data_IF_458101430947
#
_entry.id   IF_458101430947
#
_cell.length_a   1.000
_cell.length_b   1.000
_cell.length_c   1.000
_cell.angle_alpha   90.00
_cell.angle_beta   90.00
_cell.angle_gamma   90.00
#
_symmetry.space_group_name_H-M   'P 1'
#
loop_
_entity.id
_entity.type
_entity.pdbx_description
1 polymer ?
#
# COMPACT_ATOMS: atom_id res chain seq x y z
N UNK A 1 -14.72 -0.56 9.13
CA UNK A 1 -15.18 1.03 8.67
C UNK A 1 -13.55 1.36 7.73
N UNK A 2 -12.61 0.23 7.39
CA UNK A 2 -11.30 0.52 6.52
C UNK A 2 -11.11 0.42 5.34
N UNK A 3 -12.28 0.39 5.00
CA UNK A 3 -12.40 0.20 3.02
C UNK A 3 -11.62 1.25 2.49
N UNK A 4 -10.66 0.81 1.51
CA UNK A 4 -9.33 2.21 1.29
C UNK A 4 -9.87 1.41 -0.54
N UNK A 5 -10.61 2.43 -1.02
CA UNK A 5 -11.31 2.21 -2.44
C UNK A 5 -10.66 2.42 -3.56
N UNK A 6 -9.47 2.57 -3.34
CA UNK A 6 -8.22 2.78 -4.31
C UNK A 6 -6.19 2.75 -4.28
N UNK A 7 -6.05 2.09 -4.65
CA UNK A 7 -4.55 1.73 -4.79
C UNK A 7 -4.40 1.69 -6.38
N UNK A 8 -3.94 2.62 -6.60
CA UNK A 8 -3.46 2.25 -8.00
C UNK A 8 -2.32 1.13 -8.45
N UNK A 9 -2.82 0.14 -9.35
CA UNK A 9 -1.97 -0.62 -9.98
C UNK A 9 -1.76 -1.34 -11.17
N UNK A 10 -0.48 -1.92 -11.36
CA UNK A 10 -0.10 -2.64 -12.64
C UNK A 10 -0.18 -4.27 -12.88
N UNK A 11 -1.06 -4.67 -13.67
CA UNK A 11 -1.03 -6.10 -13.53
C UNK A 11 -0.23 -7.14 -13.70
N UNK A 12 -0.15 -8.52 -13.55
CA UNK A 12 0.91 -9.29 -13.88
C UNK A 12 0.93 -9.87 -14.36
N UNK A 13 1.99 -9.53 -16.00
CA UNK A 13 2.27 -10.44 -16.83
C UNK A 13 4.07 -10.90 -16.75
N UNK A 14 4.47 -11.91 -17.21
CA UNK A 14 5.84 -12.37 -16.91
C UNK A 14 6.89 -11.45 -18.03
N UNK A 15 6.04 -10.41 -18.75
CA UNK A 15 6.63 -9.52 -19.53
C UNK A 15 6.21 -8.06 -18.85
N UNK A 16 6.46 -7.52 -17.92
CA UNK A 16 6.62 -6.10 -17.44
C UNK A 16 5.68 -5.01 -18.60
N UNK A 17 4.25 -5.49 -18.47
CA UNK A 17 3.36 -4.56 -19.62
C UNK A 17 2.64 -3.42 -18.80
N UNK A 18 3.33 -2.52 -18.64
CA UNK A 18 2.42 -1.52 -17.72
C UNK A 18 1.53 -1.12 -18.75
N UNK A 19 0.29 -0.50 -18.18
CA UNK A 19 -1.03 -0.42 -18.34
C UNK A 19 -0.62 1.33 -19.02
N UNK A 20 -1.39 1.70 -20.12
CA UNK A 20 -0.96 2.98 -20.65
C UNK A 20 -2.28 3.96 -19.45
N UNK A 21 -3.43 3.23 -19.15
CA UNK A 21 -4.25 3.90 -18.22
C UNK A 21 -3.83 3.70 -17.38
N UNK A 22 -4.11 4.29 -16.35
CA UNK A 22 -3.94 4.58 -14.28
C UNK A 22 -5.13 3.20 -14.18
N UNK A 23 -4.63 2.18 -13.33
CA UNK A 23 -5.74 1.54 -12.79
C UNK A 23 -5.99 1.75 -11.03
N UNK A 24 -7.00 1.37 -10.81
CA UNK A 24 -7.29 1.11 -9.45
C UNK A 24 -8.15 0.36 -8.65
N UNK A 25 -7.24 -0.16 -7.47
CA UNK A 25 -7.95 -1.37 -6.51
C UNK A 25 -8.80 -0.81 -5.36
N UNK A 26 -9.74 -1.89 -4.96
CA UNK A 26 -9.89 -1.67 -3.79
C UNK A 26 -9.42 -2.73 -3.02
N UNK A 27 -8.61 -2.42 -1.66
CA UNK A 27 -8.30 -3.15 -0.27
C UNK A 27 -8.78 -2.43 0.93
N UNK A 28 -8.62 -3.53 1.62
CA UNK A 28 -8.43 -3.17 3.19
C UNK A 28 -7.18 -3.33 3.86
N UNK A 29 -7.45 -2.32 4.94
CA UNK A 29 -6.35 -2.24 6.35
C UNK A 29 -6.28 -3.57 6.62
N UNK A 30 -4.91 -4.26 6.74
CA UNK A 30 -4.90 -5.32 7.17
C UNK A 30 -4.02 -5.03 8.69
N UNK A 31 -4.64 -6.14 9.98
CA UNK A 31 -4.54 -5.43 11.09
C UNK A 31 -3.13 -5.82 11.29
N UNK A 32 -1.89 -4.84 12.03
CA UNK A 32 -0.59 -4.81 12.52
C UNK A 32 -0.23 -6.33 12.98
N UNK A 33 -1.24 -7.04 13.76
CA UNK A 33 -0.48 -8.01 14.32
C UNK A 33 -0.55 -9.33 13.37
N UNK A 34 -1.35 -9.15 12.39
CA UNK A 34 -1.55 -9.68 11.48
C UNK A 34 -0.51 -9.58 10.44
N UNK A 35 -0.28 -8.32 9.69
CA UNK A 35 1.10 -8.01 9.18
C UNK A 35 2.46 -8.14 9.42
N UNK A 36 2.57 -8.36 10.95
CA UNK A 36 3.74 -8.58 11.37
C UNK A 36 4.02 -10.19 11.36
N UNK A 37 2.85 -10.86 11.60
CA UNK A 37 2.92 -12.52 11.52
C UNK A 37 3.14 -12.60 10.14
N UNK A 38 2.74 -11.89 9.10
CA UNK A 38 3.20 -12.37 7.46
C UNK A 38 4.71 -11.64 7.16
N UNK A 39 5.24 -10.90 8.29
CA UNK A 39 6.49 -10.03 7.63
C UNK A 39 7.25 -9.86 9.02
N UNK A 40 7.56 -11.56 9.45
CA UNK A 40 8.22 -11.57 10.92
C UNK A 40 9.71 -10.59 10.67
N UNK A 41 10.10 -9.53 11.85
CA UNK A 41 10.72 -8.50 11.82
C UNK A 41 10.86 -7.27 10.74
N UNK A 42 10.51 -7.51 9.78
CA UNK A 42 10.33 -6.51 8.70
C UNK A 42 9.18 -5.53 8.88
N UNK A 43 8.24 -5.73 9.43
CA UNK A 43 7.35 -4.00 9.94
C UNK A 43 7.54 -3.30 11.03
N UNK A 44 7.47 -2.74 10.75
CA UNK A 44 7.86 -1.44 12.11
C UNK A 44 6.52 -0.78 12.06
N UNK A 45 6.31 0.17 13.19
CA UNK A 45 5.06 0.86 14.01
C UNK A 45 5.05 2.17 12.80
N UNK A 46 5.90 1.95 11.93
CA UNK A 46 6.05 3.40 10.70
C UNK A 46 5.42 2.94 9.28
N UNK A 47 5.05 1.75 9.33
CA UNK A 47 4.19 1.04 8.43
C UNK A 47 2.99 0.55 8.56
N UNK A 48 2.00 0.72 7.65
CA UNK A 48 1.23 0.03 7.43
C UNK A 48 0.40 -0.99 6.34
N UNK A 49 -0.35 -2.18 6.77
CA UNK A 49 -0.49 -3.38 5.48
C UNK A 49 -1.67 -3.39 4.91
N UNK A 50 -2.25 -3.13 3.42
CA UNK A 50 -3.10 -3.11 2.96
C UNK A 50 -3.06 -4.53 1.92
N UNK A 51 -3.89 -4.96 1.72
CA UNK A 51 -4.74 -6.06 1.20
C UNK A 51 -6.10 -6.57 1.19
N UNK A 52 -6.26 -7.12 0.49
CA UNK A 52 -7.77 -7.87 0.42
C UNK A 52 -8.57 -9.88 0.24
N UNK A 53 -8.54 -10.26 1.18
CA UNK A 53 -8.40 -11.40 1.63
C UNK A 53 -9.53 -12.37 0.60
N UNK A 54 -8.60 -12.88 -0.67
CA UNK A 54 -9.21 -13.73 -1.44
C UNK A 54 -8.91 -12.51 -3.22
N UNK A 55 -9.05 -11.46 -2.99
CA UNK A 55 -8.37 -10.94 -4.05
C UNK A 55 -6.94 -10.87 -4.32
N UNK A 56 -6.76 -10.75 -5.66
CA UNK A 56 -5.26 -10.26 -5.81
C UNK A 56 -5.06 -9.16 -6.36
N UNK A 57 -5.80 -7.83 -5.61
CA UNK A 57 -5.61 -6.37 -5.89
C UNK A 57 -4.16 -6.11 -4.77
N UNK A 58 -2.83 -5.85 -5.33
CA UNK A 58 -1.99 -4.98 -4.45
C UNK A 58 -1.05 -4.62 -5.70
N UNK A 59 -0.43 -3.47 -4.91
CA UNK A 59 0.62 -2.83 -5.59
C UNK A 59 1.51 -3.82 -6.34
N UNK A 60 1.93 -3.11 -7.50
CA UNK A 60 3.33 -3.70 -8.47
C UNK A 60 4.37 -2.97 -8.53
N UNK A 61 5.33 -3.52 -9.16
CA UNK A 61 6.34 -2.70 -9.97
C UNK A 61 6.12 -1.94 -10.44
N UNK A 62 6.44 -0.31 -10.25
CA UNK A 62 6.50 0.89 -10.90
C UNK A 62 5.27 1.31 -10.16
N UNK A 63 4.43 1.33 -9.19
CA UNK A 63 3.44 1.76 -8.21
C UNK A 63 3.98 2.42 -6.86
N UNK A 64 5.44 2.52 -6.86
CA UNK A 64 5.86 2.69 -5.93
C UNK A 64 6.06 3.75 -5.88
N UNK A 65 6.14 4.78 -4.79
CA UNK A 65 5.02 6.20 -4.22
C UNK A 65 3.64 6.62 -4.46
N UNK A 66 3.10 5.62 -4.95
CA UNK A 66 1.26 5.76 -5.23
C UNK A 66 0.73 5.66 -3.87
N UNK A 67 -0.28 6.78 -3.95
CA UNK A 67 -1.08 6.72 -2.48
C UNK A 67 -2.55 5.77 -2.55
N UNK A 68 -1.96 5.30 -0.95
CA UNK A 68 -3.42 4.45 -0.22
C UNK A 68 -4.34 5.65 0.14
N UNK A 69 -5.47 5.52 -0.48
CA UNK A 69 -6.48 6.13 -0.29
C UNK A 69 -8.06 5.64 0.64
N UNK A 70 -8.12 5.62 1.62
CA UNK A 70 -9.16 6.02 2.33
C UNK A 70 -10.13 6.75 2.64
N UNK A 71 -11.40 6.41 2.30
CA UNK A 71 -12.53 7.37 2.51
C UNK A 71 -12.20 9.08 2.09
N UNK A 72 -11.48 8.67 1.31
CA UNK A 72 -11.00 10.52 0.19
C UNK A 72 -9.39 10.99 0.97
N UNK A 73 -9.19 10.07 1.90
CA UNK A 73 -7.80 10.89 2.94
C UNK A 73 -6.21 9.55 2.87
N UNK A 74 -5.68 10.85 2.43
CA UNK A 74 -3.90 9.89 2.51
C UNK A 74 -3.67 8.86 3.53
N UNK A 75 -3.81 7.96 3.62
CA UNK A 75 -3.53 6.76 4.60
C UNK A 75 -2.08 6.12 4.45
N UNK A 76 -1.26 5.83 3.16
CA UNK A 76 -0.34 5.53 3.20
C UNK A 76 0.38 5.77 2.20
N UNK A 77 1.35 5.03 1.73
CA UNK A 77 2.34 5.54 0.38
C UNK A 77 2.84 4.31 0.11
N UNK A 78 2.83 3.61 -1.03
CA UNK A 78 3.13 2.55 -1.55
C UNK A 78 4.81 2.30 -1.48
N UNK A 79 5.21 1.41 -1.03
CA UNK A 79 6.97 0.75 -0.24
C UNK A 79 7.24 -0.38 -1.09
N UNK A 80 6.79 -1.23 -0.34
CA UNK A 80 7.25 -2.24 -0.75
C UNK A 80 6.09 -3.97 -0.12
N UNK A 81 6.74 -5.02 -0.98
CA UNK A 81 6.06 -5.99 -1.07
C UNK A 81 6.30 -7.43 -1.21
N UNK A 82 5.86 -8.39 -1.93
CA UNK A 82 6.07 -9.62 -1.68
C UNK A 82 6.78 -9.48 -3.26
N UNK A 83 7.59 -10.50 -3.37
CA UNK A 83 8.18 -10.85 -4.79
C UNK A 83 7.69 -10.80 -6.17
N UNK A 84 6.42 -11.35 -5.95
CA UNK A 84 5.35 -11.58 -6.76
C UNK A 84 3.95 -10.54 -6.27
N UNK A 85 3.62 -10.02 -7.17
CA UNK A 85 2.37 -9.17 -6.61
C UNK A 85 1.58 -10.07 -6.81
N UNK A 86 0.17 -9.39 -5.77
CA UNK A 86 -1.32 -10.04 -5.73
C UNK A 86 -1.41 -11.59 -5.27
N UNK A 87 0.10 -11.93 -4.20
CA UNK A 87 -0.15 -13.19 -3.40
C UNK A 87 -1.65 -12.66 -2.28
N UNK A 88 -2.28 -13.47 -2.40
CA UNK A 88 -3.58 -13.67 -1.63
C UNK A 88 -3.09 -13.21 0.07
N UNK A 89 -2.10 -14.00 0.34
CA UNK A 89 -1.67 -14.55 1.73
C UNK A 89 -0.87 -13.30 2.09
N UNK A 90 0.16 -12.16 1.31
CA UNK A 90 1.09 -11.38 1.29
C UNK A 90 0.57 -9.99 0.89
N UNK A 91 0.14 -8.88 1.97
CA UNK A 91 -0.46 -7.91 1.41
C UNK A 91 1.05 -6.73 1.40
N UNK A 92 0.77 -6.13 0.57
CA UNK A 92 1.72 -4.88 0.39
C UNK A 92 1.48 -3.86 1.41
N UNK A 93 3.17 -3.77 2.00
CA UNK A 93 3.24 -2.80 2.62
C UNK A 93 3.58 -1.24 2.22
N UNK A 94 3.17 -0.05 2.77
CA UNK A 94 3.22 1.13 2.55
C UNK A 94 3.33 1.74 4.33
N UNK A 95 3.90 3.13 4.04
CA UNK A 95 4.34 4.24 4.60
C UNK A 95 2.86 4.20 5.69
N UNK A 96 2.93 4.05 6.51
CA UNK A 96 2.16 5.29 7.64
C UNK A 96 2.09 6.64 7.50
N UNK A 97 1.61 6.57 6.81
CA UNK A 97 1.18 8.39 7.09
C UNK A 97 0.88 9.69 8.10
N UNK A 98 -0.02 8.70 9.29
CA UNK A 98 -0.44 9.21 10.00
C UNK A 98 0.65 9.87 11.33
N UNK A 99 1.74 8.63 10.93
CA UNK A 99 2.87 8.89 11.68
C UNK A 99 3.61 9.79 11.91
N UNK A 100 3.50 10.50 10.07
CA UNK A 100 4.40 11.74 9.72
C UNK A 100 3.72 13.35 9.28
N UNK A 101 2.40 13.30 9.62
CA UNK A 101 1.60 14.33 9.60
C UNK A 101 2.55 15.52 9.94
N UNK A 102 2.92 15.23 11.82
CA UNK A 102 3.44 16.74 12.35
C UNK A 102 4.80 17.49 11.18
N UNK A 103 5.92 16.10 10.98
CA UNK A 103 7.10 16.21 9.73
C UNK A 103 6.62 17.16 8.92
N UNK A 104 5.50 16.65 8.27
CA UNK A 104 5.07 17.40 7.03
C UNK A 104 4.73 18.78 7.17
N UNK A 105 3.36 18.78 8.14
CA UNK A 105 3.39 20.28 8.80
C UNK A 105 4.40 21.12 8.44
N UNK A 106 5.17 20.38 9.45
CA UNK A 106 6.50 21.28 9.47
C UNK A 106 7.56 21.63 8.40
N UNK A 107 7.79 20.66 7.78
CA UNK A 107 8.57 21.24 6.24
C UNK A 107 7.72 21.58 5.55
N UNK A 108 6.17 21.74 5.23
CA UNK A 108 5.47 23.08 5.07
C UNK A 108 5.70 24.57 5.08
N UNK A 109 5.49 24.62 6.82
CA UNK A 109 5.69 25.76 6.47
C UNK A 109 6.89 26.25 6.61
N UNK A 110 8.21 25.69 6.64
CA UNK A 110 9.65 25.98 6.60
C UNK A 110 10.17 27.18 5.22
N UNK A 111 9.03 26.23 3.85
CA UNK A 111 9.47 26.24 2.61
C UNK A 111 8.40 26.88 1.94
#
# INVERSE_FOLDING_TARGET
PFLCPYIILSLPTFAVNFPEDLRCAKVTIVAEEQCRRTYPGSVTANMVCAGEHGSRADSCQGDSWGPLVCDGRLQGIVSWGPGICGDPQKPGVYVNICKYTRWIQDTMRRN
#
